data_IF_230733438105
#
_entry.id   IF_230733438105
#
_cell.length_a   1.000
_cell.length_b   1.000
_cell.length_c   1.000
_cell.angle_alpha   90.00
_cell.angle_beta   90.00
_cell.angle_gamma   90.00
#
_symmetry.space_group_name_H-M   'P 1'
#
loop_
_entity.id
_entity.type
_entity.pdbx_description
1 polymer ?
#
# COMPACT_ATOMS: atom_id res chain seq x y z
N UNK A 1 -17.16 5.61 -4.38
CA UNK A 1 -17.19 6.98 -3.55
C UNK A 1 -16.06 7.99 -4.15
N UNK A 2 -16.93 9.04 -4.88
CA UNK A 2 -15.56 9.93 -5.50
C UNK A 2 -14.04 10.41 -4.42
N UNK A 3 -14.68 10.16 -3.09
CA UNK A 3 -13.46 10.82 -2.38
C UNK A 3 -12.88 9.38 -2.11
N UNK A 4 -12.80 7.98 -2.36
CA UNK A 4 -12.26 7.15 -1.94
C UNK A 4 -10.48 7.21 -2.20
N UNK A 5 -9.77 6.43 -1.68
CA UNK A 5 -8.44 6.67 -1.39
C UNK A 5 -7.79 5.10 -1.42
N UNK A 6 -6.55 5.23 -1.80
CA UNK A 6 -5.91 3.85 -1.74
C UNK A 6 -4.64 4.17 -0.84
N UNK A 7 -4.23 2.80 -0.36
CA UNK A 7 -2.83 2.99 0.41
C UNK A 7 -2.29 1.87 0.31
N UNK A 8 -1.29 1.88 -0.74
CA UNK A 8 -0.50 0.68 -1.65
C UNK A 8 0.55 1.23 -1.46
N UNK A 9 1.64 0.04 -1.70
CA UNK A 9 3.36 -0.21 -1.98
C UNK A 9 3.41 -0.65 -3.55
N UNK A 10 4.39 -0.81 -4.06
CA UNK A 10 4.95 -1.36 -4.95
C UNK A 10 5.43 -2.58 -4.36
N UNK A 11 5.42 -3.08 -2.81
CA UNK A 11 6.20 -4.43 -2.39
C UNK A 11 7.52 -4.51 -2.84
N UNK A 12 8.33 -5.35 -2.34
CA UNK A 12 9.52 -5.93 -2.83
C UNK A 12 10.65 -5.43 -2.52
N UNK A 13 10.56 -4.36 -1.73
CA UNK A 13 11.61 -4.00 -0.66
C UNK A 13 12.77 -4.50 0.29
N UNK A 14 11.58 -6.13 0.33
CA UNK A 14 12.52 -7.00 0.94
C UNK A 14 12.78 -7.25 2.05
N UNK A 15 12.03 -6.14 3.08
CA UNK A 15 12.11 -6.02 3.80
C UNK A 15 11.45 -6.81 5.36
N UNK A 16 10.22 -7.12 4.82
CA UNK A 16 9.67 -8.44 5.68
C UNK A 16 9.08 -8.16 6.43
N UNK A 17 8.51 -6.50 6.47
CA UNK A 17 7.82 -5.95 7.64
C UNK A 17 6.30 -6.55 8.10
N UNK A 18 5.92 -5.90 9.10
CA UNK A 18 4.29 -5.86 8.87
C UNK A 18 3.38 -5.74 7.97
N UNK A 19 1.99 -6.04 7.57
CA UNK A 19 1.46 -5.34 6.49
C UNK A 19 0.91 -3.73 6.57
N UNK A 20 1.67 -3.23 6.93
CA UNK A 20 1.48 -1.43 7.40
C UNK A 20 0.46 -0.66 6.48
N UNK A 21 0.58 -1.11 4.98
CA UNK A 21 -0.27 0.07 4.34
C UNK A 21 -1.84 -0.80 4.34
N UNK A 22 -1.83 -2.44 5.22
CA UNK A 22 -3.37 -2.61 5.49
C UNK A 22 -3.68 -2.36 7.14
N UNK A 23 -2.86 -2.11 7.80
CA UNK A 23 -3.64 -1.89 8.68
C UNK A 23 -3.68 0.01 8.64
N UNK A 24 -3.05 0.74 8.06
CA UNK A 24 -3.74 2.02 7.83
C UNK A 24 -4.60 1.93 6.96
N UNK A 25 -5.06 1.14 6.27
CA UNK A 25 -6.42 0.99 5.49
C UNK A 25 -7.65 1.25 6.47
N UNK A 26 -7.32 0.35 7.57
CA UNK A 26 -7.93 0.10 8.84
C UNK A 26 -8.42 1.19 9.14
N UNK A 27 -7.57 2.27 9.60
CA UNK A 27 -7.57 3.11 10.36
C UNK A 27 -7.75 4.51 9.84
N UNK A 28 -7.54 4.44 8.58
CA UNK A 28 -8.36 5.43 7.89
C UNK A 28 -9.75 5.31 7.46
N UNK A 29 -9.84 4.10 7.07
CA UNK A 29 -11.66 4.18 6.96
C UNK A 29 -12.39 4.21 8.38
N UNK A 30 -11.97 3.90 9.23
CA UNK A 30 -12.20 4.25 10.63
C UNK A 30 -12.52 5.68 10.90
N UNK A 31 -11.83 6.45 10.17
CA UNK A 31 -11.89 8.19 10.41
C UNK A 31 -12.87 8.51 9.55
N UNK A 32 -13.80 7.59 9.07
CA UNK A 32 -14.56 7.81 7.58
C UNK A 32 -14.07 8.25 6.43
N UNK A 33 -12.85 7.75 5.81
CA UNK A 33 -12.76 8.20 4.72
C UNK A 33 -12.57 6.94 3.88
N UNK A 34 -13.65 6.91 3.22
CA UNK A 34 -13.58 5.63 2.13
C UNK A 34 -11.87 5.15 1.49
N UNK A 35 -11.92 3.93 1.81
CA UNK A 35 -10.60 2.92 1.12
C UNK A 35 -10.98 1.93 0.44
N UNK A 36 -10.44 2.07 -1.28
CA UNK A 36 -10.55 1.40 -2.24
C UNK A 36 -8.97 0.56 -2.24
N UNK A 37 -8.80 -0.21 -1.22
CA UNK A 37 -7.52 -0.87 -0.93
C UNK A 37 -7.24 -1.74 -2.53
N UNK A 38 -6.39 -1.60 -3.41
CA UNK A 38 -5.68 -2.34 -4.37
C UNK A 38 -4.51 -3.15 -3.97
N UNK A 39 -4.61 -4.47 -3.92
CA UNK A 39 -3.34 -5.21 -3.45
C UNK A 39 -3.01 -6.89 -4.10
N UNK A 40 -2.56 -7.18 -3.33
CA UNK A 40 -1.91 -8.67 -3.96
C UNK A 40 -1.26 -10.39 -2.64
N UNK A 41 -1.24 -10.94 -2.99
CA UNK A 41 -0.20 -12.17 -2.23
C UNK A 41 0.64 -11.73 -2.61
N UNK A 42 1.67 -12.03 -1.31
CA UNK A 42 3.22 -11.82 -1.65
C UNK A 42 3.94 -12.37 -2.51
N UNK A 43 4.66 -11.77 -3.28
CA UNK A 43 5.91 -11.45 -4.56
C UNK A 43 6.94 -12.62 -3.79
N UNK A 44 7.39 -11.50 -2.49
CA UNK A 44 8.92 -11.51 -2.03
C UNK A 44 8.98 -11.43 -0.61
N UNK A 45 7.73 -10.73 -0.01
CA UNK A 45 7.48 -10.91 1.65
C UNK A 45 6.97 -12.61 1.91
N UNK A 46 6.93 -12.80 3.44
CA UNK A 46 6.57 -13.43 4.32
C UNK A 46 4.99 -13.57 4.22
N UNK A 47 4.47 -12.30 3.80
CA UNK A 47 2.79 -12.30 3.65
C UNK A 47 2.49 -11.11 3.03
N UNK A 48 1.71 -11.21 2.07
CA UNK A 48 0.95 -10.13 0.93
C UNK A 48 -0.27 -9.74 2.04
N UNK A 49 -0.94 -8.21 1.55
CA UNK A 49 -1.93 -7.75 2.09
C UNK A 49 -3.18 -9.07 1.35
N UNK A 50 -3.38 -9.57 0.90
CA UNK A 50 -4.20 -10.67 0.31
C UNK A 50 -4.43 -11.94 1.54
N UNK A 51 -3.07 -11.95 1.91
CA UNK A 51 -2.91 -13.09 2.33
C UNK A 51 -2.95 -12.50 4.01
N UNK A 52 -2.91 -11.86 4.55
CA UNK A 52 -3.03 -11.44 5.99
C UNK A 52 -4.72 -10.95 6.10
N UNK A 53 -5.32 -10.26 4.95
CA UNK A 53 -7.10 -10.21 5.19
C UNK A 53 -7.54 -11.17 5.06
N UNK A 54 -7.14 -12.30 4.68
CA UNK A 54 -7.83 -13.60 4.46
C UNK A 54 -7.58 -14.31 5.92
N UNK A 55 -6.16 -14.29 6.59
CA UNK A 55 -6.43 -14.71 7.92
C UNK A 55 -7.03 -13.85 8.31
N UNK A 56 -7.66 -12.58 8.63
CA UNK A 56 -8.74 -11.80 9.33
C UNK A 56 -9.54 -12.74 9.39
N UNK A 57 -10.14 -13.36 8.40
CA UNK A 57 -11.49 -13.88 7.81
C UNK A 57 -12.13 -12.81 6.76
N UNK A 58 -11.61 -11.95 6.23
CA UNK A 58 -11.91 -11.20 4.83
C UNK A 58 -11.98 -12.30 3.71
N UNK A 59 -13.46 -12.01 3.02
CA UNK A 59 -13.31 -12.90 1.84
C UNK A 59 -12.78 -11.70 0.67
N UNK A 60 -11.69 -12.23 -0.15
CA UNK A 60 -10.38 -11.18 -0.93
C UNK A 60 -10.94 -11.85 -2.29
N UNK A 61 -12.13 -12.49 -2.87
CA UNK A 61 -12.56 -12.84 -3.89
C UNK A 61 -13.54 -12.26 -4.52
N UNK A 62 -14.50 -11.29 -3.56
CA UNK A 62 -15.68 -10.47 -3.58
C UNK A 62 -15.59 -9.90 -5.12
N UNK A 63 -16.73 -10.06 -5.68
CA UNK A 63 -17.16 -9.13 -7.09
C UNK A 63 -16.72 -7.79 -6.95
N UNK A 64 -17.03 -7.25 -8.32
CA UNK A 64 -17.33 -5.81 -7.89
C UNK A 64 -18.68 -5.44 -7.55
N UNK A 65 -19.13 -5.70 -7.59
CA UNK A 65 -20.45 -5.21 -6.89
C UNK A 65 -20.71 -5.22 -4.84
N UNK A 66 -20.10 -6.10 -5.16
CA UNK A 66 -19.82 -6.65 -3.39
C UNK A 66 -18.77 -6.13 -3.15
N UNK A 67 -17.48 -5.39 -3.29
CA UNK A 67 -16.98 -4.58 -3.23
C UNK A 67 -17.15 -3.24 -2.89
N UNK A 68 -17.98 -2.41 -3.97
CA UNK A 68 -18.96 -1.60 -4.15
C UNK A 68 -19.75 -1.31 -2.95
N UNK A 69 -20.28 -2.07 -2.43
CA UNK A 69 -21.02 -2.40 -1.02
C UNK A 69 -20.31 -2.11 -0.13
N UNK A 70 -19.55 -3.14 0.02
CA UNK A 70 -18.65 -2.71 1.53
C UNK A 70 -17.95 -1.60 1.76
N UNK A 71 -17.45 -1.01 0.80
CA UNK A 71 -16.99 0.41 0.39
C UNK A 71 -18.21 1.79 0.77
N UNK A 72 -19.58 1.24 0.74
CA UNK A 72 -20.46 2.00 1.40
C UNK A 72 -20.61 1.89 2.67
N UNK A 73 -20.69 0.48 2.48
CA UNK A 73 -21.24 0.33 4.25
C UNK A 73 -20.43 0.10 5.46
N UNK A 74 -19.14 -0.69 4.99
CA UNK A 74 -18.09 -0.78 5.69
C UNK A 74 -16.57 0.29 6.19
N UNK A 75 -16.87 1.31 4.78
CA UNK A 75 -15.87 2.44 4.33
C UNK A 75 -14.51 1.57 3.95
N UNK A 76 -14.12 0.09 3.53
CA UNK A 76 -13.32 -0.46 2.99
C UNK A 76 -13.83 -1.13 1.86
N UNK A 77 -13.41 -1.29 0.81
CA UNK A 77 -12.81 -2.98 0.24
C UNK A 77 -11.70 -3.03 -0.68
N UNK A 78 -11.83 -4.16 -0.67
CA UNK A 78 -10.45 -4.97 -1.33
C UNK A 78 -10.21 -5.27 -2.60
N UNK A 79 -9.86 -4.77 -3.38
CA UNK A 79 -9.37 -5.55 -4.90
C UNK A 79 -8.06 -6.13 -5.34
N UNK A 80 -8.55 -7.61 -5.36
CA UNK A 80 -7.27 -8.52 -5.33
C UNK A 80 -6.86 -8.35 -6.48
N UNK A 81 -5.65 -8.05 -6.97
CA UNK A 81 -5.39 -7.44 -7.94
C UNK A 81 -5.32 -9.21 -9.37
N UNK A 82 -5.52 -10.38 -9.29
CA UNK A 82 -5.14 -11.42 -10.30
C UNK A 82 -6.75 -11.01 -10.75
N UNK A 83 -8.10 -11.23 -9.62
CA UNK A 83 -9.21 -10.47 -10.54
C UNK A 83 -9.57 -9.83 -11.52
N UNK A 84 -8.92 -8.50 -11.53
CA UNK A 84 -9.07 -6.89 -12.05
C UNK A 84 -7.90 -6.77 -13.34
N UNK A 85 -6.90 -7.95 -12.88
CA UNK A 85 -5.52 -7.28 -13.89
C UNK A 85 -5.12 -9.24 -14.92
N UNK A 86 -6.43 -9.68 -15.22
CA UNK A 86 -6.18 -10.72 -16.19
C UNK A 86 -5.22 -10.79 -17.28
N UNK A 87 -4.61 -9.75 -17.98
CA UNK A 87 -4.17 -9.89 -18.59
C UNK A 87 -2.52 -9.97 -18.30
N UNK A 88 -2.81 -9.74 -16.67
CA UNK A 88 -0.86 -9.87 -16.09
C UNK A 88 -0.63 -11.27 -16.25
N UNK A 89 -1.38 -12.28 -16.34
CA UNK A 89 -1.33 -13.77 -16.41
C UNK A 89 -0.51 -14.14 -17.99
N UNK A 90 -0.10 -13.01 -18.71
CA UNK A 90 0.09 -13.35 -19.78
C UNK A 90 2.41 -12.96 -19.59
N UNK A 91 2.09 -11.92 -18.62
CA UNK A 91 4.06 -11.57 -18.38
C UNK A 91 3.87 -12.07 -16.76
N UNK A 92 3.39 -12.50 -15.96
CA UNK A 92 3.55 -13.60 -14.72
C UNK A 92 4.82 -14.71 -14.88
N UNK A 93 4.63 -14.99 -15.64
CA UNK A 93 5.45 -16.36 -16.04
C UNK A 93 7.40 -15.78 -16.33
N UNK A 94 7.35 -14.84 -17.11
CA UNK A 94 8.68 -14.18 -17.63
C UNK A 94 8.85 -13.24 -16.38
N UNK A 95 8.31 -12.83 -15.61
CA UNK A 95 8.31 -11.94 -14.52
C UNK A 95 9.34 -13.02 -13.64
N UNK A 96 8.99 -14.04 -13.79
CA UNK A 96 9.48 -14.62 -12.37
C UNK A 96 10.71 -15.66 -12.72
N UNK A 97 10.61 -15.60 -14.32
CA UNK A 97 12.22 -16.23 -14.84
C UNK A 97 13.11 -15.12 -14.63
N UNK A 98 13.24 -13.62 -15.18
CA UNK A 98 13.39 -12.77 -15.34
C UNK A 98 14.38 -12.55 -13.59
N UNK A 99 13.33 -12.71 -12.55
CA UNK A 99 14.03 -12.49 -10.82
C UNK A 99 14.28 -11.58 -10.79
N UNK A 100 13.99 -10.41 -11.25
CA UNK A 100 14.76 -9.11 -10.88
C UNK A 100 13.14 -8.11 -11.09
N UNK A 101 13.65 -6.87 -10.53
CA UNK A 101 12.90 -5.57 -10.69
C UNK A 101 12.37 -5.20 -12.18
N UNK A 102 11.55 -5.29 -12.54
CA UNK A 102 10.66 -4.37 -13.96
C UNK A 102 10.11 -3.31 -13.65
N UNK A 103 9.79 -2.67 -14.99
CA UNK A 103 8.74 -1.36 -14.78
C UNK A 103 7.09 -2.13 -14.39
N UNK A 104 7.28 -3.51 -14.31
CA UNK A 104 5.76 -3.86 -13.98
C UNK A 104 5.81 -4.38 -12.43
N UNK A 105 6.85 -3.73 -11.71
CA UNK A 105 6.87 -3.47 -10.13
C UNK A 105 6.06 -2.07 -9.96
N UNK A 106 6.18 -1.66 -10.87
CA UNK A 106 5.47 -0.12 -10.51
C UNK A 106 4.05 0.14 -10.57
N UNK A 107 3.98 -0.94 -11.64
CA UNK A 107 2.55 -0.95 -12.38
C UNK A 107 1.48 -1.27 -11.20
N UNK A 108 1.60 -1.63 -10.04
CA UNK A 108 0.47 -2.24 -9.13
C UNK A 108 0.17 -0.97 -8.46
N UNK A 109 0.38 0.36 -8.15
CA UNK A 109 0.18 1.20 -7.69
C UNK A 109 -0.63 1.97 -8.39
N UNK A 110 -0.47 1.55 -9.43
CA UNK A 110 -0.50 2.57 -10.76
C UNK A 110 -2.02 2.22 -11.12
N UNK A 111 -2.70 0.95 -11.04
CA UNK A 111 -3.85 0.19 -11.97
C UNK A 111 -4.99 0.10 -11.04
N UNK A 112 -5.30 1.02 -9.92
CA UNK A 112 -6.03 0.77 -8.98
C UNK A 112 -7.26 0.97 -9.76
N UNK A 113 -8.47 -0.58 -9.71
CA UNK A 113 -9.73 -0.89 -10.63
C UNK A 113 -10.84 0.38 -10.57
N UNK A 114 -10.57 0.98 -8.97
CA UNK A 114 -11.82 1.94 -8.58
C UNK A 114 -11.78 2.97 -9.02
N UNK A 115 -10.68 3.24 -9.51
CA UNK A 115 -10.17 5.21 -10.43
C UNK A 115 -10.09 5.71 -9.30
N UNK A 116 -9.87 5.29 -8.34
CA UNK A 116 -9.52 5.93 -6.95
C UNK A 116 -8.77 7.62 -7.34
N UNK A 117 -9.26 9.07 -6.73
CA UNK A 117 -8.33 10.45 -7.22
C UNK A 117 -7.12 10.65 -5.89
N UNK A 118 -7.58 9.68 -4.98
CA UNK A 118 -6.40 10.21 -4.04
C UNK A 118 -5.56 8.55 -3.47
N UNK A 119 -4.36 9.08 -3.36
CA UNK A 119 -3.34 8.04 -2.94
C UNK A 119 -2.32 8.05 -2.33
N UNK A 120 -1.56 7.08 -1.56
CA UNK A 120 -0.90 6.93 -0.67
C UNK A 120 0.12 5.70 -1.20
N UNK A 121 1.32 6.66 -1.82
CA UNK A 121 1.85 5.46 -2.74
C UNK A 121 3.12 5.32 -2.39
N UNK A 122 3.30 3.30 -1.70
CA UNK A 122 4.98 3.28 -1.57
C UNK A 122 6.01 3.13 -2.54
N UNK A 123 6.77 3.13 -3.06
CA UNK A 123 8.05 3.14 -3.90
C UNK A 123 9.10 1.85 -2.89
N UNK A 124 9.38 0.73 -3.31
CA UNK A 124 10.80 0.35 -3.13
C UNK A 124 12.13 0.97 -3.43
N UNK A 125 12.29 2.23 -4.05
CA UNK A 125 13.76 3.49 -4.12
C UNK A 125 12.83 4.87 -4.67
N UNK A 126 14.20 5.51 -3.86
CA UNK A 126 14.06 6.80 -4.08
C UNK A 126 14.12 7.75 -4.98
N UNK A 127 14.60 6.56 -6.05
CA UNK A 127 14.67 7.58 -7.17
C UNK A 127 13.57 7.33 -7.97
N UNK A 128 12.28 7.04 -7.22
CA UNK A 128 10.73 6.68 -7.86
C UNK A 128 10.32 7.09 -7.83
N UNK A 129 10.57 8.15 -6.23
CA UNK A 129 9.31 9.21 -5.33
C UNK A 129 8.72 10.07 -6.47
N UNK A 130 9.24 11.16 -6.94
CA UNK A 130 8.90 12.40 -8.07
C UNK A 130 8.69 11.74 -9.45
N UNK A 131 9.29 10.55 -9.72
CA UNK A 131 8.84 9.82 -11.39
C UNK A 131 7.07 9.46 -11.66
N UNK A 132 6.75 8.62 -10.04
CA UNK A 132 5.71 8.33 -9.50
C UNK A 132 4.42 9.04 -9.46
N UNK A 133 4.71 10.10 -8.87
CA UNK A 133 4.21 11.12 -8.82
C UNK A 133 3.50 12.36 -9.95
N UNK A 134 4.41 12.11 -10.68
CA UNK A 134 4.49 12.16 -12.46
C UNK A 134 3.21 12.08 -12.55
N UNK A 135 3.58 10.69 -13.15
CA UNK A 135 2.86 9.13 -13.90
C UNK A 135 1.25 9.42 -12.81
N UNK A 136 1.35 9.80 -11.76
CA UNK A 136 -0.37 9.73 -11.21
C UNK A 136 -0.85 10.79 -11.63
N UNK A 137 -0.30 11.83 -11.71
CA UNK A 137 -0.49 13.16 -11.97
C UNK A 137 -1.59 13.18 -13.44
N UNK A 138 -0.57 12.49 -14.30
CA UNK A 138 -0.58 12.00 -15.81
C UNK A 138 -1.62 10.86 -15.61
N UNK A 139 -1.93 10.56 -15.29
CA UNK A 139 -3.75 9.25 -14.69
C UNK A 139 -4.88 9.84 -13.88
N UNK A 140 -4.43 11.55 -14.11
CA UNK A 140 -5.57 11.94 -13.40
C UNK A 140 -6.01 11.50 -11.78
N UNK A 141 -4.86 11.75 -11.37
CA UNK A 141 -4.98 11.64 -10.15
C UNK A 141 -4.57 13.30 -9.51
N UNK A 142 -5.78 13.28 -8.01
CA UNK A 142 -5.63 14.95 -8.12
C UNK A 142 -4.75 14.92 -6.64
N UNK A 143 -4.87 13.88 -5.48
CA UNK A 143 -3.75 14.44 -4.28
C UNK A 143 -3.63 13.31 -4.12
N UNK A 144 -2.14 12.73 -4.18
CA UNK A 144 -1.27 11.70 -3.35
C UNK A 144 0.42 12.00 -2.93
N UNK A 145 0.72 11.37 -2.49
CA UNK A 145 2.15 11.24 -1.56
C UNK A 145 2.50 9.97 -2.06
N UNK A 146 3.79 9.98 -2.73
CA UNK A 146 4.58 8.93 -3.03
C UNK A 146 5.64 8.67 -2.51
N UNK A 147 6.07 7.61 -1.84
CA UNK A 147 6.86 7.77 -0.29
C UNK A 147 8.08 6.62 -0.30
N UNK A 148 9.09 7.06 0.22
CA UNK A 148 10.40 5.83 0.50
C UNK A 148 10.75 6.11 1.52
N UNK A 149 11.16 5.15 2.65
CA UNK A 149 11.59 5.19 3.81
C UNK A 149 13.40 5.31 3.64
N UNK A 150 14.25 6.15 4.49
CA UNK A 150 15.69 6.38 4.33
C UNK A 150 15.74 4.76 4.84
N UNK A 151 15.57 3.77 5.08
CA UNK A 151 15.68 2.42 5.75
C UNK A 151 15.57 1.32 4.14
N UNK A 152 14.81 1.89 3.35
CA UNK A 152 14.32 1.34 2.05
C UNK A 152 12.91 0.73 2.08
N UNK A 153 12.30 1.14 3.05
CA UNK A 153 10.65 0.52 2.83
C UNK A 153 9.93 1.13 2.02
N UNK A 154 9.26 0.26 1.55
CA UNK A 154 8.09 1.15 0.77
C UNK A 154 6.86 1.86 0.84
N UNK A 155 7.03 2.00 2.19
CA UNK A 155 6.13 2.73 3.70
C UNK A 155 6.54 4.09 4.15
N UNK A 156 5.89 4.93 4.84
CA UNK A 156 6.53 5.86 5.47
C UNK A 156 7.40 5.26 6.77
N UNK A 157 8.14 5.46 7.25
CA UNK A 157 9.23 4.78 8.26
C UNK A 157 9.11 5.40 9.41
N UNK A 158 9.44 4.68 10.78
CA UNK A 158 9.55 5.30 11.83
C UNK A 158 11.32 5.14 12.37
N UNK A 159 12.20 4.69 11.72
CA UNK A 159 13.30 4.50 11.88
C UNK A 159 14.01 5.66 11.32
N UNK A 160 13.25 6.95 10.90
CA UNK A 160 14.31 7.91 10.53
C UNK A 160 13.54 8.48 9.16
N UNK A 161 13.99 9.51 8.19
CA UNK A 161 13.46 10.41 7.87
C UNK A 161 12.70 9.37 6.44
N UNK A 162 11.58 9.98 5.96
CA UNK A 162 11.37 9.93 4.76
C UNK A 162 11.21 10.27 3.61
N UNK A 163 11.28 10.03 2.21
CA UNK A 163 11.26 11.06 1.35
C UNK A 163 10.16 10.82 0.09
N UNK A 164 9.36 12.12 0.26
CA UNK A 164 7.81 12.14 -0.20
C UNK A 164 7.59 13.40 -1.20
N UNK A 165 7.25 12.69 -2.35
CA UNK A 165 7.16 13.51 -3.66
C UNK A 165 5.45 13.95 -3.43
N UNK A 166 4.90 14.85 -3.03
CA UNK A 166 2.87 15.29 -2.95
C UNK A 166 2.76 15.97 -4.22
N UNK A 167 1.89 15.07 -4.62
CA UNK A 167 0.82 15.13 -5.72
C UNK A 167 -0.30 16.72 -5.05
N UNK A 168 -0.23 17.60 -4.92
CA UNK A 168 -1.38 18.50 -4.52
C UNK A 168 -2.02 19.79 -5.82
N UNK A 169 -3.04 19.98 -6.05
CA UNK A 169 -3.56 21.18 -6.65
C UNK A 169 -2.92 20.85 -8.61
N UNK A 170 -2.33 19.73 -8.88
CA UNK A 170 -1.82 19.47 -9.76
C UNK A 170 0.08 19.96 -9.83
N UNK A 171 0.14 20.47 -8.83
CA UNK A 171 1.51 20.84 -8.62
C UNK A 171 2.29 19.36 -7.62
N UNK A 172 3.84 18.90 -8.32
CA UNK A 172 4.83 18.10 -7.64
C UNK A 172 5.49 19.09 -6.99
N UNK A 173 5.70 18.53 -5.37
CA UNK A 173 6.83 19.14 -4.44
C UNK A 173 7.32 17.62 -3.58
N UNK A 174 8.80 17.85 -3.49
CA UNK A 174 9.50 16.67 -3.07
C UNK A 174 9.92 17.73 -1.56
N UNK A 175 10.10 16.90 -0.63
CA UNK A 175 10.00 16.92 0.82
C UNK A 175 11.00 16.00 1.43
N UNK A 176 10.92 16.47 3.14
CA UNK A 176 11.23 14.83 3.97
C UNK A 176 10.51 14.93 5.07
N UNK A 177 10.52 13.76 5.55
CA UNK A 177 9.09 13.75 6.59
C UNK A 177 9.92 13.62 7.62
N UNK A 178 10.03 13.53 8.98
CA UNK A 178 10.69 12.84 10.06
C UNK A 178 9.75 12.15 11.39
N UNK A 179 9.91 11.31 11.89
CA UNK A 179 9.25 10.68 12.75
C UNK A 179 8.99 12.09 14.04
N UNK A 180 10.05 12.52 14.56
CA UNK A 180 10.60 13.09 15.59
C UNK A 180 9.38 14.62 15.38
N UNK A 181 8.81 14.92 14.31
CA UNK A 181 8.31 16.13 14.01
C UNK A 181 6.57 15.73 14.16
N UNK A 182 6.64 14.96 14.48
CA UNK A 182 5.16 15.03 14.77
C UNK A 182 5.13 13.75 16.37
N UNK A 183 5.92 13.81 17.40
CA UNK A 183 6.39 13.06 18.35
C UNK A 183 6.22 11.57 18.54
N UNK A 184 7.09 10.71 17.24
CA UNK A 184 6.95 9.62 17.27
C UNK A 184 8.70 9.21 17.33
N UNK A 185 9.03 8.73 18.48
CA UNK A 185 10.55 8.35 18.99
C UNK A 185 10.90 7.12 17.48
N UNK A 186 12.34 7.24 17.63
CA UNK A 186 12.85 6.86 16.21
C UNK A 186 13.03 5.75 16.82
N UNK A 187 12.33 4.45 16.16
CA UNK A 187 12.25 2.66 16.09
C UNK A 187 13.40 2.21 15.50
N UNK A 188 13.77 0.49 16.74
CA UNK A 188 14.59 -0.14 15.95
C UNK A 188 13.98 -0.76 14.88
N UNK A 189 14.52 -0.77 13.59
CA UNK A 189 14.11 -1.89 12.60
C UNK A 189 13.37 -2.85 12.75
N UNK A 190 13.82 -3.38 13.64
CA UNK A 190 13.47 -5.04 14.50
C UNK A 190 12.09 -4.90 15.31
N UNK A 191 11.84 -3.82 15.33
CA UNK A 191 10.42 -3.69 15.57
C UNK A 191 9.49 -3.89 14.48
N UNK A 192 9.79 -3.35 13.46
CA UNK A 192 9.17 -3.56 12.09
C UNK A 192 9.01 -4.65 11.62
N UNK A 193 9.47 -5.72 12.03
CA UNK A 193 9.69 -6.83 11.33
C UNK A 193 8.09 -8.13 11.65
N UNK A 194 7.70 -8.69 10.44
CA UNK A 194 6.39 -9.22 10.61
C UNK A 194 7.39 -10.85 10.24
N UNK A 195 6.33 -11.43 9.65
CA UNK A 195 6.35 -13.11 9.58
C UNK A 195 4.97 -13.53 8.67
N UNK A 196 4.61 -14.78 9.01
CA UNK A 196 3.58 -14.72 8.28
C UNK A 196 2.25 -14.77 8.54
N UNK A 197 1.46 -14.79 7.80
CA UNK A 197 0.30 -14.38 7.31
C UNK A 197 -0.82 -14.30 8.98
N UNK A 198 -0.54 -15.03 9.60
CA UNK A 198 -1.30 -15.47 10.63
C UNK A 198 -0.82 -14.13 11.84
N UNK A 199 1.02 -14.84 11.62
CA UNK A 199 1.68 -13.33 13.08
C UNK A 199 1.14 -12.34 12.68
N UNK A 200 1.21 -11.69 11.17
CA UNK A 200 0.76 -10.63 10.58
C UNK A 200 -0.74 -9.90 11.16
N UNK A 201 -1.72 -11.03 11.43
CA UNK A 201 -2.86 -10.90 11.49
C UNK A 201 -3.48 -10.83 12.87
N UNK A 202 -2.75 -11.67 14.32
CA UNK A 202 -2.45 -11.35 15.07
C UNK A 202 -2.40 -9.77 15.41
N UNK A 203 -1.05 -9.60 15.34
CA UNK A 203 -0.27 -7.87 15.41
C UNK A 203 -1.45 -7.02 15.26
N UNK A 204 -1.73 -7.08 13.28
CA UNK A 204 -2.82 -6.04 12.91
C UNK A 204 -4.31 -5.96 14.17
N UNK A 205 -4.70 -7.32 14.41
CA UNK A 205 -5.79 -7.30 15.93
C UNK A 205 -5.12 -6.40 17.10
N UNK A 206 -4.07 -6.89 17.28
CA UNK A 206 -3.79 -6.15 18.84
C UNK A 206 -3.14 -4.94 18.57
N UNK A 207 -2.93 -3.94 17.44
CA UNK A 207 -2.92 -2.69 17.31
C UNK A 207 -4.44 -2.02 16.92
N UNK A 208 -5.12 -2.62 16.26
CA UNK A 208 -6.52 -2.01 15.99
C UNK A 208 -7.21 -2.20 17.40
N UNK A 209 -7.33 -2.94 18.43
CA UNK A 209 -7.68 -3.07 19.99
C UNK A 209 -7.05 -1.88 20.85
N UNK A 210 -6.23 -1.56 20.36
CA UNK A 210 -5.32 -0.82 21.01
C UNK A 210 -4.10 -1.56 22.44
N UNK A 211 -4.35 -3.19 22.47
CA UNK A 211 -3.48 -3.52 22.53
C UNK A 211 -1.94 -3.16 22.96
N UNK A 212 -1.50 -2.79 23.73
CA UNK A 212 -0.17 -2.27 24.08
C UNK A 212 1.52 -3.73 24.22
#
# INVERSE_FOLDING_TARGET
PDDAMDVVGTGGDGSGTYNISTATAFVVAATGVPVAKHGNRALSSKSGAADVLAALGVNIELGPDKIAEAIREAGLGFMFAPMHHAAMKHVGPTRVELGTRTIFNLLGPLSNPASVKRALVGVFSRDWVEPVAHVLKQLGMERAWVVHGSDGLDEITTTGPTHVASLEDGKVTAFEIDPQSVDISIADPAYLKGADAEHNAAALRGVLNSDR
#
